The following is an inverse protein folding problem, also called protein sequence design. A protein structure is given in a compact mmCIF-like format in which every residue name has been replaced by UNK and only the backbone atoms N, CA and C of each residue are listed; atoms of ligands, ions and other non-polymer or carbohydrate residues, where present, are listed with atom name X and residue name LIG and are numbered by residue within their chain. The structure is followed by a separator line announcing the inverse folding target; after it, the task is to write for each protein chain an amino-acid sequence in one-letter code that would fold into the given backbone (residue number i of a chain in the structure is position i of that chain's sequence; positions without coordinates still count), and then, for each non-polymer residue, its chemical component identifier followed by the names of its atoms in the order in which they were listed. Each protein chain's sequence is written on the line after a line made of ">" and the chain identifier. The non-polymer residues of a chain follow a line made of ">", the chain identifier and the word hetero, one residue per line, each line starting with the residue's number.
data_IF_321664324807
#
_entry.id   IF_321664324807
#
_cell.length_a   1.000
_cell.length_b   1.000
_cell.length_c   1.000
_cell.angle_alpha   90.00
_cell.angle_beta   90.00
_cell.angle_gamma   90.00
#
_symmetry.space_group_name_H-M   'P 1'
#
loop_
_entity.id
_entity.type
_entity.pdbx_description
1 polymer ?
#
# COMPACT_ATOMS: atom_id res chain seq x y z
N UNK A 1 37.61 -7.50 65.74
CA UNK A 1 37.02 -8.52 65.62
C UNK A 1 35.96 -7.15 64.20
N UNK A 2 36.14 -6.19 64.15
CA UNK A 2 35.23 -5.06 63.33
C UNK A 2 35.51 -5.63 61.24
N UNK A 3 36.38 -5.81 60.96
CA UNK A 3 36.65 -5.69 59.23
C UNK A 3 35.99 -6.77 58.60
N UNK A 4 35.41 -7.82 59.44
CA UNK A 4 34.55 -9.45 58.32
C UNK A 4 33.35 -8.59 58.14
N UNK A 5 32.97 -7.73 59.21
CA UNK A 5 31.29 -7.35 58.74
C UNK A 5 31.00 -6.55 57.44
N UNK A 6 32.18 -5.80 57.04
CA UNK A 6 32.13 -4.86 55.75
C UNK A 6 32.30 -5.42 54.50
N UNK A 7 32.65 -6.57 54.65
CA UNK A 7 32.56 -7.20 53.03
C UNK A 7 31.22 -7.85 53.17
N UNK A 8 30.55 -8.49 53.48
CA UNK A 8 29.19 -9.46 53.64
C UNK A 8 28.50 -8.05 52.56
N UNK A 9 28.70 -7.02 53.51
CA UNK A 9 27.48 -5.78 53.02
C UNK A 9 27.42 -5.13 51.43
N UNK A 10 28.70 -5.32 51.27
CA UNK A 10 29.62 -4.95 49.68
C UNK A 10 29.29 -6.54 48.99
N UNK A 11 28.91 -7.13 49.22
CA UNK A 11 28.56 -9.00 48.43
C UNK A 11 26.88 -8.90 48.19
N UNK A 12 26.11 -8.25 49.39
CA UNK A 12 25.06 -7.83 49.36
C UNK A 12 24.48 -6.86 48.49
N UNK A 13 25.31 -5.47 48.02
CA UNK A 13 25.22 -4.46 46.88
C UNK A 13 25.83 -4.75 46.07
N UNK A 14 26.35 -6.26 45.58
CA UNK A 14 26.54 -6.49 43.94
C UNK A 14 25.70 -7.98 43.64
N UNK A 15 25.05 -8.14 44.14
CA UNK A 15 23.76 -8.98 44.29
C UNK A 15 22.71 -7.80 43.17
N UNK A 16 23.09 -7.25 42.21
CA UNK A 16 22.09 -6.80 41.18
C UNK A 16 20.99 -7.11 41.75
N UNK A 17 19.97 -6.59 41.74
CA UNK A 17 18.11 -6.77 41.92
C UNK A 17 17.85 -7.17 40.75
N UNK A 18 17.88 -8.34 40.38
CA UNK A 18 17.27 -9.53 39.51
C UNK A 18 16.10 -9.09 39.36
N UNK A 19 14.98 -8.52 40.21
CA UNK A 19 13.60 -8.38 40.15
C UNK A 19 13.46 -6.94 39.59
N UNK A 20 14.39 -6.05 39.47
CA UNK A 20 14.15 -4.60 38.93
C UNK A 20 14.51 -5.04 37.76
N UNK A 21 15.55 -5.55 37.18
CA UNK A 21 15.97 -6.08 35.88
C UNK A 21 14.76 -6.74 35.34
N UNK A 22 14.13 -7.66 35.79
CA UNK A 22 13.55 -8.34 34.87
C UNK A 22 11.80 -7.44 34.71
N UNK A 23 11.85 -6.39 35.61
CA UNK A 23 10.72 -5.26 35.39
C UNK A 23 11.14 -4.37 34.24
N UNK A 24 12.41 -4.20 33.90
CA UNK A 24 12.96 -3.73 32.58
C UNK A 24 12.44 -4.04 31.40
N UNK A 25 12.98 -5.41 31.86
CA UNK A 25 12.79 -6.11 30.69
C UNK A 25 11.35 -6.64 29.73
N UNK A 26 10.26 -6.84 31.06
CA UNK A 26 9.45 -6.94 30.75
C UNK A 26 8.27 -5.47 30.00
N UNK A 27 8.91 -4.44 30.65
CA UNK A 27 8.50 -3.38 30.00
C UNK A 27 8.77 -2.96 28.56
N UNK A 28 10.36 -3.37 28.17
CA UNK A 28 10.81 -3.26 26.83
C UNK A 28 9.84 -4.02 25.91
N UNK A 29 9.47 -5.61 26.03
CA UNK A 29 8.98 -6.36 25.54
C UNK A 29 7.53 -6.13 25.11
N UNK A 30 6.45 -5.66 26.04
CA UNK A 30 5.29 -5.13 26.36
C UNK A 30 5.20 -3.38 25.09
N UNK A 31 6.29 -2.87 25.29
CA UNK A 31 6.98 -2.14 24.21
C UNK A 31 6.81 -2.19 22.55
N UNK A 32 7.67 -3.37 22.87
CA UNK A 32 7.66 -3.89 21.16
C UNK A 32 6.94 -4.37 21.01
N UNK A 33 5.86 -4.89 21.08
CA UNK A 33 4.65 -5.78 21.24
C UNK A 33 3.68 -4.89 20.63
N UNK A 34 3.37 -3.82 21.38
CA UNK A 34 1.92 -2.63 21.32
C UNK A 34 2.88 -1.55 20.33
N UNK A 35 3.77 -1.16 20.46
CA UNK A 35 5.02 -0.56 19.17
C UNK A 35 5.17 -1.29 17.82
N UNK A 36 4.71 -2.55 17.54
CA UNK A 36 5.09 -3.39 16.36
C UNK A 36 3.64 -3.09 15.42
N UNK A 37 2.91 -2.23 15.41
CA UNK A 37 2.28 -1.61 14.49
C UNK A 37 2.33 -2.53 13.27
N UNK A 38 1.48 -3.05 12.96
CA UNK A 38 1.42 -4.13 11.58
C UNK A 38 1.50 -3.12 10.43
N UNK A 39 2.69 -2.76 10.05
CA UNK A 39 2.98 -2.88 8.69
C UNK A 39 2.22 -3.66 7.82
N UNK A 40 0.55 -3.08 7.20
CA UNK A 40 0.21 -3.75 6.24
C UNK A 40 0.84 -2.71 5.42
N UNK A 41 1.90 -3.58 4.83
CA UNK A 41 1.81 -3.36 3.81
C UNK A 41 0.81 -3.35 2.25
N UNK A 42 0.22 -2.17 2.43
CA UNK A 42 -0.56 -1.90 1.15
C UNK A 42 0.32 -2.07 -0.12
N UNK A 43 1.26 -2.89 -0.34
CA UNK A 43 1.48 -3.70 -1.39
C UNK A 43 0.49 -4.10 -2.26
N UNK A 44 -0.64 -3.26 -3.03
CA UNK A 44 -1.22 -3.54 -3.61
C UNK A 44 -0.54 -4.46 -4.05
N UNK A 45 -1.35 -5.95 -4.34
CA UNK A 45 -0.80 -6.90 -4.92
C UNK A 45 -1.33 -6.72 -6.98
N UNK A 46 -0.54 -6.06 -7.38
CA UNK A 46 -0.87 -6.46 -8.93
C UNK A 46 -0.89 -7.71 -9.49
N UNK A 47 -1.71 -8.49 -9.13
CA UNK A 47 -1.88 -10.14 -9.85
C UNK A 47 -1.37 -9.58 -11.24
N UNK A 48 -0.51 -9.43 -11.81
CA UNK A 48 0.15 -9.74 -12.93
C UNK A 48 -0.86 -11.18 -13.52
N UNK A 49 -1.86 -11.07 -14.15
CA UNK A 49 -2.65 -12.06 -14.93
C UNK A 49 -2.09 -12.37 -15.65
N UNK A 50 -1.13 -13.21 -15.55
CA UNK A 50 -0.86 -14.09 -16.58
C UNK A 50 -2.07 -15.02 -16.98
N UNK A 51 -2.28 -14.75 -18.08
CA UNK A 51 -3.16 -15.60 -18.92
C UNK A 51 -3.56 -16.85 -18.99
N UNK A 52 -4.46 -17.20 -18.32
CA UNK A 52 -5.09 -18.68 -17.79
C UNK A 52 -6.49 -18.40 -18.06
N UNK A 53 -6.89 -18.99 -18.96
CA UNK A 53 -8.36 -19.27 -19.52
C UNK A 53 -8.76 -19.50 -18.20
N UNK A 54 -10.12 -19.71 -17.13
CA UNK A 54 -10.73 -20.31 -16.21
C UNK A 54 -11.75 -19.87 -16.26
N UNK A 55 -12.96 -20.18 -16.72
CA UNK A 55 -14.24 -20.21 -16.13
C UNK A 55 -15.08 -19.66 -14.77
N UNK A 56 -15.04 -18.49 -14.60
CA UNK A 56 -15.75 -17.35 -14.06
C UNK A 56 -15.66 -16.19 -14.53
N UNK A 57 -17.05 -15.51 -14.15
CA UNK A 57 -16.74 -14.07 -14.66
C UNK A 57 -15.75 -13.37 -14.02
N UNK A 58 -14.86 -13.20 -14.04
CA UNK A 58 -13.33 -12.35 -13.53
C UNK A 58 -13.55 -10.98 -13.93
N UNK A 59 -14.45 -10.37 -13.17
CA UNK A 59 -14.32 -8.85 -13.17
C UNK A 59 -13.43 -8.25 -13.37
N UNK A 60 -13.88 -7.73 -14.83
CA UNK A 60 -12.48 -7.14 -16.07
C UNK A 60 -11.60 -5.84 -15.03
N UNK A 61 -10.62 -5.34 -15.69
CA UNK A 61 -10.17 -4.19 -14.94
C UNK A 61 -9.53 -3.20 -15.88
N UNK A 62 -9.98 -2.17 -15.67
CA UNK A 62 -9.83 -0.86 -16.72
C UNK A 62 -8.37 -0.41 -16.31
N UNK A 63 -8.06 -0.81 -17.55
CA UNK A 63 -6.34 0.24 -17.18
C UNK A 63 -6.41 1.20 -18.19
N UNK A 64 -5.79 2.77 -17.34
CA UNK A 64 -5.86 4.14 -17.15
C UNK A 64 -4.23 4.17 -17.17
N UNK A 65 -3.42 4.51 -18.59
CA UNK A 65 -2.39 5.02 -18.18
C UNK A 65 -1.55 6.32 -18.84
N UNK A 66 -0.91 6.96 -18.32
CA UNK A 66 -0.61 8.08 -19.01
C UNK A 66 0.85 8.29 -19.37
N UNK A 67 1.71 8.33 -20.48
CA UNK A 67 2.91 7.96 -20.92
C UNK A 67 3.51 9.35 -20.85
N UNK A 68 4.74 9.08 -21.56
CA UNK A 68 6.05 10.31 -20.69
C UNK A 68 5.45 11.64 -21.56
N UNK A 69 4.69 11.70 -22.46
CA UNK A 69 4.36 12.64 -23.38
C UNK A 69 2.61 13.04 -22.86
N UNK A 70 2.31 12.45 -21.68
CA UNK A 70 1.17 12.76 -21.35
C UNK A 70 0.18 12.74 -22.38
N UNK A 71 0.30 11.59 -23.05
CA UNK A 71 -0.73 10.97 -23.51
C UNK A 71 -1.75 9.90 -22.80
N UNK A 72 -2.72 9.91 -22.51
CA UNK A 72 -3.73 9.43 -21.89
C UNK A 72 -4.22 8.05 -22.98
N UNK A 73 -3.98 6.77 -22.25
CA UNK A 73 -4.12 5.13 -23.05
C UNK A 73 -5.38 4.95 -21.86
N UNK A 74 -6.44 4.29 -22.45
CA UNK A 74 -7.51 3.56 -22.37
C UNK A 74 -7.23 1.88 -22.37
N UNK A 75 -6.79 1.13 -21.92
CA UNK A 75 -6.91 -0.43 -22.38
C UNK A 75 -5.96 -0.21 -23.49
N UNK A 76 -4.51 0.37 -23.58
CA UNK A 76 -3.76 0.61 -24.78
C UNK A 76 -4.05 1.04 -26.25
N UNK A 77 -5.15 1.89 -25.93
CA UNK A 77 -5.45 2.41 -27.04
C UNK A 77 -5.48 3.83 -26.62
N UNK A 78 -4.70 5.09 -27.47
CA UNK A 78 -4.79 6.18 -27.08
C UNK A 78 -6.69 6.91 -26.97
N UNK A 79 -6.76 7.89 -26.09
CA UNK A 79 -7.75 8.90 -25.77
C UNK A 79 -7.31 9.60 -25.48
N UNK A 80 -7.82 10.88 -25.79
CA UNK A 80 -8.23 12.29 -25.47
C UNK A 80 -8.72 12.14 -23.97
N UNK A 81 -8.51 12.84 -23.25
CA UNK A 81 -8.81 13.18 -21.51
C UNK A 81 -10.59 13.16 -21.50
N UNK A 82 -11.52 14.05 -22.23
CA UNK A 82 -12.75 14.64 -22.50
C UNK A 82 -13.53 13.54 -22.79
N UNK A 83 -13.07 12.10 -23.60
CA UNK A 83 -13.57 11.19 -24.35
C UNK A 83 -13.65 10.01 -23.27
N UNK A 84 -13.03 9.69 -22.19
CA UNK A 84 -12.57 8.96 -21.34
C UNK A 84 -13.62 8.48 -20.36
N UNK A 85 -14.58 9.32 -20.53
CA UNK A 85 -16.29 8.67 -19.30
C UNK A 85 -16.67 8.23 -20.24
N UNK A 86 -16.89 8.63 -21.53
CA UNK A 86 -18.15 7.42 -22.85
C UNK A 86 -17.02 6.17 -23.21
N UNK A 87 -16.10 6.31 -22.65
CA UNK A 87 -15.15 4.71 -23.12
C UNK A 87 -15.02 4.18 -22.10
N UNK A 88 -15.15 4.91 -20.55
CA UNK A 88 -15.48 4.11 -19.31
C UNK A 88 -17.02 3.53 -19.68
N UNK A 89 -17.74 3.96 -19.49
CA UNK A 89 -19.39 3.82 -19.56
C UNK A 89 -19.60 2.62 -20.60
N UNK A 90 -18.77 3.10 -22.18
CA UNK A 90 -19.23 1.69 -22.86
C UNK A 90 -18.36 0.53 -22.37
N UNK A 91 -17.26 0.65 -21.59
CA UNK A 91 -16.99 -0.45 -21.72
C UNK A 91 -17.55 -1.19 -19.99
N UNK A 92 -17.50 -0.55 -19.60
CA UNK A 92 -18.58 -1.40 -17.76
C UNK A 92 -20.01 -1.77 -18.58
N UNK A 93 -20.63 -1.52 -19.67
CA UNK A 93 -22.15 -2.03 -19.66
C UNK A 93 -21.86 -3.09 -20.83
N UNK A 94 -20.52 -3.26 -21.28
CA UNK A 94 -20.20 -4.84 -22.16
C UNK A 94 -19.59 -5.69 -20.75
N UNK A 95 -18.94 -5.37 -20.25
CA UNK A 95 -18.14 -6.55 -19.00
C UNK A 95 -18.16 -5.48 -17.87
N UNK A 96 -18.22 -6.79 -17.26
CA UNK A 96 -18.68 -6.38 -15.43
C UNK A 96 -17.71 -5.99 -15.02
N UNK A 97 -16.88 -4.91 -14.48
CA UNK A 97 -16.04 -4.28 -13.95
C UNK A 97 -16.24 -3.74 -12.85
N UNK A 98 -15.18 -3.72 -11.98
CA UNK A 98 -15.01 -3.42 -10.32
C UNK A 98 -13.75 -2.41 -10.26
N UNK A 99 -12.79 -2.40 -11.09
CA UNK A 99 -11.60 -1.50 -10.76
C UNK A 99 -11.02 -0.81 -12.13
N UNK A 100 -10.40 0.31 -11.78
CA UNK A 100 -10.09 0.93 -12.72
C UNK A 100 -8.33 1.50 -11.94
N UNK A 101 -7.41 0.91 -12.92
CA UNK A 101 -5.96 0.93 -12.38
C UNK A 101 -5.43 2.32 -13.40
N UNK A 102 -5.07 3.87 -12.81
CA UNK A 102 -5.04 4.50 -12.82
C UNK A 102 -3.06 4.05 -13.29
N UNK A 103 -2.27 4.16 -13.94
CA UNK A 103 -0.70 4.27 -13.87
C UNK A 103 -0.09 5.62 -14.56
N UNK A 104 -0.08 6.88 -13.38
CA UNK A 104 0.88 7.81 -14.41
C UNK A 104 2.59 7.14 -14.67
N UNK A 105 2.89 7.74 -15.85
CA UNK A 105 4.54 7.87 -15.78
C UNK A 105 5.04 8.57 -14.57
N UNK A 106 5.84 8.45 -14.27
CA UNK A 106 6.93 9.26 -13.32
C UNK A 106 7.26 10.64 -13.79
N UNK A 107 7.23 10.98 -14.90
CA UNK A 107 7.57 12.80 -15.00
C UNK A 107 6.11 13.20 -15.77
N UNK A 108 5.06 12.44 -15.65
CA UNK A 108 3.22 13.13 -15.44
C UNK A 108 3.09 14.21 -14.85
N UNK A 109 3.14 15.72 -15.11
CA UNK A 109 2.54 16.55 -14.21
C UNK A 109 1.13 16.30 -13.53
N UNK A 110 1.78 16.24 -11.86
CA UNK A 110 0.39 16.67 -11.10
C UNK A 110 -1.19 16.92 -11.65
N UNK A 111 -0.92 18.18 -12.39
CA UNK A 111 -2.34 18.32 -13.18
C UNK A 111 -3.08 17.73 -14.20
N UNK A 112 -2.53 16.93 -14.89
CA UNK A 112 -2.87 15.83 -15.72
C UNK A 112 -3.42 14.74 -15.13
N UNK A 113 -2.86 14.13 -14.11
CA UNK A 113 -2.98 13.32 -13.08
C UNK A 113 -4.49 13.58 -12.76
N UNK A 114 -4.37 14.61 -11.68
CA UNK A 114 -5.54 15.45 -10.76
C UNK A 114 -6.75 15.16 -12.72
N UNK A 115 -6.16 15.63 -13.39
CA UNK A 115 -7.60 15.85 -14.41
C UNK A 115 -7.94 14.60 -15.08
N UNK A 116 -7.08 13.24 -15.15
CA UNK A 116 -7.52 12.25 -15.41
C UNK A 116 -8.55 11.81 -14.42
N UNK A 117 -8.13 11.86 -13.25
CA UNK A 117 -8.62 11.60 -12.14
C UNK A 117 -10.03 12.10 -11.55
N UNK A 118 -10.41 13.46 -12.16
CA UNK A 118 -11.61 13.81 -12.11
C UNK A 118 -12.53 13.56 -13.19
N UNK A 119 -12.21 13.02 -14.61
CA UNK A 119 -12.82 12.22 -15.60
C UNK A 119 -13.52 11.06 -14.76
N UNK A 120 -12.68 10.07 -13.83
CA UNK A 120 -12.82 8.59 -13.64
C UNK A 120 -13.58 8.93 -12.12
N UNK A 121 -13.79 10.15 -11.45
CA UNK A 121 -14.32 10.44 -9.89
C UNK A 121 -15.60 9.84 -10.32
N UNK A 122 -16.41 10.07 -11.17
CA UNK A 122 -18.39 10.12 -11.45
C UNK A 122 -18.73 8.49 -11.00
N UNK A 123 -17.51 7.62 -11.61
CA UNK A 123 -17.59 5.82 -11.39
C UNK A 123 -17.79 5.85 -9.88
N UNK A 124 -18.18 6.42 -9.02
CA UNK A 124 -18.16 5.55 -7.60
C UNK A 124 -18.48 4.19 -7.19
N UNK A 125 -19.15 3.40 -8.42
CA UNK A 125 -19.37 2.19 -7.90
C UNK A 125 -17.51 1.18 -8.22
N UNK A 126 -16.74 1.98 -8.95
CA UNK A 126 -15.52 1.65 -9.44
C UNK A 126 -14.53 1.73 -8.54
N UNK A 127 -14.00 1.09 -7.74
CA UNK A 127 -12.43 1.05 -7.22
C UNK A 127 -11.64 1.76 -8.14
N UNK A 128 -10.92 2.29 -7.43
CA UNK A 128 -9.70 3.39 -8.08
C UNK A 128 -8.67 2.81 -7.38
N UNK A 129 -7.52 2.46 -8.07
CA UNK A 129 -5.95 1.55 -7.45
C UNK A 129 -4.62 2.60 -8.03
N UNK A 130 -3.92 3.45 -7.93
CA UNK A 130 -3.10 3.99 -8.44
C UNK A 130 -1.81 3.15 -8.48
N UNK A 131 -1.27 2.47 -9.72
CA UNK A 131 -0.16 1.60 -9.57
C UNK A 131 1.51 2.44 -10.16
N UNK A 132 2.45 2.05 -10.29
CA UNK A 132 3.64 2.50 -10.98
C UNK A 132 3.68 1.61 -12.32
N UNK A 133 3.91 2.83 -13.29
CA UNK A 133 3.95 2.74 -14.29
C UNK A 133 5.21 1.70 -14.59
N UNK A 134 4.69 0.66 -15.77
CA UNK A 134 5.91 -0.46 -16.16
C UNK A 134 5.99 0.29 -17.55
N UNK A 135 7.09 0.15 -18.10
CA UNK A 135 7.22 0.72 -19.80
C UNK A 135 7.28 -1.16 -20.95
#
# INVERSE_FOLDING_TARGET
>A
MRRRKKRAQQEEEAKVDVTSLLDIIFIMLIFFIVTTSFVKESGFLVKKSTTDKASNKKATTIMVHIDQHGIVYFNNKAVDITRLPARIEYFIANNPTEHILLRPHKDTSYKQVVAVLDQIKPFTRLKISIGLYQP
#
